data_IF_018473938295
#
_entry.id   IF_018473938295
#
_cell.length_a   1.000
_cell.length_b   1.000
_cell.length_c   1.000
_cell.angle_alpha   90.00
_cell.angle_beta   90.00
_cell.angle_gamma   90.00
#
_symmetry.space_group_name_H-M   'P 1'
#
loop_
_entity.id
_entity.type
_entity.pdbx_description
1 polymer ?
#
# COMPACT_ATOMS: atom_id res chain seq x y z
N UNK A 1 7.59 18.33 6.18
CA UNK A 1 9.06 17.32 5.98
C UNK A 1 9.06 16.82 4.82
N UNK A 2 10.33 16.65 4.36
CA UNK A 2 10.49 15.80 3.28
C UNK A 2 10.27 14.26 3.32
N UNK A 3 10.32 13.81 4.46
CA UNK A 3 9.89 12.27 4.60
C UNK A 3 8.84 12.07 4.83
N UNK A 4 7.30 13.26 4.89
CA UNK A 4 6.21 12.77 4.73
C UNK A 4 5.62 12.86 3.27
N UNK A 5 6.41 14.27 2.64
CA UNK A 5 6.27 14.12 1.41
C UNK A 5 6.47 13.25 0.26
N UNK A 6 7.72 12.75 0.87
CA UNK A 6 8.19 11.40 0.20
C UNK A 6 7.17 10.36 0.05
N UNK A 7 6.89 10.14 1.40
CA UNK A 7 6.11 8.74 1.82
C UNK A 7 4.63 8.83 1.33
N UNK A 8 4.03 10.57 1.18
CA UNK A 8 2.65 10.39 0.53
C UNK A 8 2.75 9.96 -1.01
N UNK A 9 3.81 10.24 -1.61
CA UNK A 9 3.62 10.08 -3.85
C UNK A 9 4.21 8.72 -3.03
N UNK A 10 5.17 8.00 -2.72
CA UNK A 10 4.98 6.60 -2.89
C UNK A 10 4.62 5.20 -2.44
N UNK A 11 3.41 5.83 -2.20
CA UNK A 11 2.69 4.57 -1.70
C UNK A 11 1.84 4.60 0.41
N UNK A 12 2.11 3.44 0.39
CA UNK A 12 1.28 2.96 1.88
C UNK A 12 2.33 3.58 3.44
N UNK A 13 2.09 4.64 3.19
CA UNK A 13 2.53 5.51 4.88
C UNK A 13 2.66 4.42 5.70
N UNK A 14 0.99 4.54 6.00
CA UNK A 14 0.85 3.91 7.68
C UNK A 14 1.44 2.55 8.08
N UNK A 15 1.29 1.40 7.06
CA UNK A 15 1.83 0.34 6.93
C UNK A 15 3.20 -0.17 6.73
N UNK A 16 3.46 0.90 5.75
CA UNK A 16 5.30 0.33 4.92
C UNK A 16 6.12 1.26 5.63
N UNK A 17 6.13 2.28 5.20
CA UNK A 17 6.97 3.87 5.64
C UNK A 17 6.83 4.79 6.71
N UNK A 18 5.89 4.90 7.08
CA UNK A 18 6.29 5.18 8.91
C UNK A 18 6.80 4.27 9.82
N UNK A 19 6.37 2.77 9.83
CA UNK A 19 6.88 1.77 10.80
C UNK A 19 8.70 2.01 10.29
N UNK A 20 8.63 1.44 8.76
CA UNK A 20 10.36 1.82 8.94
C UNK A 20 10.89 2.70 9.15
N UNK A 21 10.81 3.90 8.99
CA UNK A 21 11.15 5.27 9.32
C UNK A 21 11.34 5.15 10.88
N UNK A 22 10.30 4.60 11.75
CA UNK A 22 10.31 4.73 13.47
C UNK A 22 11.41 3.61 13.87
N UNK A 23 11.74 2.52 12.85
CA UNK A 23 12.84 1.53 12.96
C UNK A 23 13.81 2.22 12.91
N UNK A 24 14.56 2.70 11.77
CA UNK A 24 15.31 3.42 11.60
C UNK A 24 15.64 4.48 12.04
N UNK A 25 15.25 5.25 13.16
CA UNK A 25 15.28 6.26 14.18
C UNK A 25 15.55 5.39 15.53
N UNK A 26 14.66 4.11 15.90
CA UNK A 26 15.37 3.36 16.68
C UNK A 26 16.26 2.87 17.12
N UNK A 27 16.78 2.53 15.88
CA UNK A 27 18.34 1.73 15.85
C UNK A 27 19.41 2.61 16.09
N UNK A 28 19.41 3.77 14.98
CA UNK A 28 20.06 5.27 15.29
C UNK A 28 20.09 5.93 16.64
N UNK A 29 18.73 5.89 17.65
CA UNK A 29 18.80 6.25 18.96
C UNK A 29 18.39 7.65 18.69
N UNK A 30 17.58 8.00 17.71
CA UNK A 30 17.18 9.18 17.57
C UNK A 30 15.75 9.47 18.23
N UNK A 31 14.97 10.85 18.36
CA UNK A 31 13.58 10.98 19.04
C UNK A 31 13.26 11.17 17.81
N UNK A 32 11.78 10.74 16.93
CA UNK A 32 11.01 11.47 16.35
C UNK A 32 10.64 12.67 16.71
N UNK A 33 10.36 13.84 15.65
CA UNK A 33 10.04 15.25 15.41
C UNK A 33 11.77 16.09 16.24
N UNK A 34 12.61 15.92 16.09
CA UNK A 34 13.98 16.29 15.92
C UNK A 34 14.04 16.18 14.51
N UNK A 35 15.15 17.11 14.67
CA UNK A 35 15.98 17.54 13.01
C UNK A 35 16.67 16.10 13.22
N UNK A 36 17.71 15.26 13.75
CA UNK A 36 18.57 14.32 13.59
C UNK A 36 17.46 13.62 12.99
N UNK A 37 16.29 13.23 13.49
CA UNK A 37 15.06 12.26 13.08
C UNK A 37 14.15 12.29 12.08
N UNK A 38 14.05 13.83 11.61
CA UNK A 38 13.60 13.90 10.28
C UNK A 38 14.20 13.77 9.03
N UNK A 39 15.73 14.17 9.45
CA UNK A 39 16.69 13.68 8.33
C UNK A 39 16.70 11.96 7.91
N UNK A 40 17.00 11.38 9.45
CA UNK A 40 16.59 9.83 8.96
C UNK A 40 15.86 9.71 8.30
N UNK A 41 14.59 10.07 8.93
CA UNK A 41 12.90 9.26 8.23
C UNK A 41 13.45 10.09 6.74
N UNK A 42 13.81 11.02 6.78
CA UNK A 42 13.44 11.05 5.13
C UNK A 42 14.46 10.17 4.22
N UNK A 43 15.66 9.92 4.70
CA UNK A 43 16.53 8.84 4.20
C UNK A 43 15.81 7.71 4.03
N UNK A 44 15.20 6.83 5.51
CA UNK A 44 15.03 5.79 5.35
C UNK A 44 13.52 5.73 4.55
N UNK A 45 12.66 6.64 4.27
CA UNK A 45 11.68 6.17 3.50
C UNK A 45 12.06 6.15 1.94
N UNK A 46 12.62 7.29 1.77
CA UNK A 46 13.36 7.07 0.26
C UNK A 46 14.06 5.59 -0.18
N UNK A 47 14.98 5.18 0.96
CA UNK A 47 14.95 3.76 0.97
C UNK A 47 14.51 3.02 0.60
N UNK A 48 13.34 2.83 1.55
CA UNK A 48 12.06 1.72 1.20
C UNK A 48 10.92 2.15 0.12
N UNK A 49 10.99 3.33 -0.51
CA UNK A 49 10.91 3.67 -1.92
C UNK A 49 11.74 2.78 -3.07
N UNK A 50 12.81 2.89 -3.07
CA UNK A 50 13.94 2.53 -4.23
C UNK A 50 13.77 0.61 -4.14
N UNK A 51 13.66 0.44 -3.04
CA UNK A 51 13.17 -0.96 -2.34
C UNK A 51 11.69 -1.78 -2.86
N UNK A 52 10.91 -1.17 -2.51
CA UNK A 52 9.99 -1.63 -3.12
C UNK A 52 9.50 -1.50 -4.42
N UNK A 53 10.42 -0.45 -5.20
CA UNK A 53 10.29 -0.51 -6.92
C UNK A 53 11.44 -1.36 -7.90
N UNK A 54 12.07 -1.92 -6.98
CA UNK A 54 13.26 -2.77 -6.89
C UNK A 54 12.26 -3.97 -7.31
N UNK A 55 11.59 -3.95 -6.08
CA UNK A 55 11.05 -5.98 -5.82
C UNK A 55 9.20 -5.74 -6.64
N UNK A 56 9.03 -4.91 -7.20
CA UNK A 56 7.41 -4.63 -7.99
C UNK A 56 8.41 -4.51 -9.66
N UNK A 57 9.51 -4.42 -9.74
CA UNK A 57 10.24 -4.30 -10.94
C UNK A 57 10.63 -5.88 -11.61
N UNK A 58 11.09 -6.39 -10.39
CA UNK A 58 11.56 -7.68 -10.46
C UNK A 58 10.24 -8.69 -10.88
N UNK A 59 9.33 -8.19 -9.81
CA UNK A 59 8.20 -9.02 -9.87
C UNK A 59 7.14 -9.06 -11.29
N UNK A 60 7.39 -7.67 -12.19
CA UNK A 60 6.74 -7.57 -12.95
C UNK A 60 8.02 -8.48 -14.17
N UNK A 61 9.04 -8.47 -14.15
CA UNK A 61 9.84 -8.96 -15.17
C UNK A 61 9.47 -10.89 -15.21
N UNK A 62 9.23 -11.11 -13.78
CA UNK A 62 9.02 -12.62 -13.20
C UNK A 62 7.32 -12.56 -14.18
N UNK A 63 6.75 -11.92 -14.09
CA UNK A 63 5.38 -12.17 -14.05
C UNK A 63 4.97 -11.84 -16.10
N UNK A 64 5.50 -11.75 -16.71
CA UNK A 64 5.82 -11.40 -17.89
C UNK A 64 5.94 -12.85 -18.70
N UNK A 65 7.06 -13.69 -17.94
CA UNK A 65 6.73 -15.14 -18.25
C UNK A 65 5.88 -16.33 -18.03
N UNK A 66 4.79 -15.09 -17.00
CA UNK A 66 3.68 -16.39 -17.14
C UNK A 66 2.18 -15.89 -17.25
N UNK A 67 2.53 -14.68 -18.28
CA UNK A 67 1.52 -13.86 -19.35
C UNK A 67 0.74 -15.17 -19.98
N UNK A 68 1.35 -16.05 -20.42
CA UNK A 68 0.13 -17.03 -21.39
C UNK A 68 -0.74 -18.24 -20.74
N UNK A 69 -0.32 -18.21 -19.01
CA UNK A 69 -1.13 -18.93 -17.91
C UNK A 69 -2.16 -17.98 -17.61
N UNK A 70 -1.81 -16.87 -17.31
CA UNK A 70 -2.50 -15.92 -16.78
C UNK A 70 -3.95 -15.31 -17.70
N UNK A 71 -3.47 -15.10 -19.20
CA UNK A 71 -4.39 -14.66 -20.19
C UNK A 71 -5.18 -15.79 -20.78
N UNK A 72 -4.84 -17.31 -20.16
CA UNK A 72 -5.83 -17.92 -20.44
C UNK A 72 -7.52 -17.98 -20.17
N UNK A 73 -8.26 -18.89 -21.33
CA UNK A 73 -9.49 -18.76 -21.01
C UNK A 73 -10.24 -18.88 -19.92
N UNK A 74 -10.06 -20.38 -19.23
CA UNK A 74 -9.89 -20.80 -18.04
C UNK A 74 -9.74 -19.37 -17.12
N UNK A 75 -8.74 -18.60 -17.17
CA UNK A 75 -8.71 -17.40 -15.86
C UNK A 75 -9.31 -16.24 -16.37
N UNK A 76 -9.47 -16.19 -17.64
CA UNK A 76 -9.96 -14.59 -17.83
C UNK A 76 -11.50 -14.17 -16.95
N UNK A 77 -12.28 -15.29 -16.63
CA UNK A 77 -13.46 -14.54 -15.52
C UNK A 77 -13.22 -14.08 -14.38
N UNK A 78 -12.13 -14.68 -13.66
CA UNK A 78 -11.13 -14.00 -12.11
C UNK A 78 -10.91 -12.56 -12.69
N UNK A 79 -10.05 -12.26 -13.58
CA UNK A 79 -9.33 -11.35 -14.15
C UNK A 79 -10.51 -10.17 -14.18
N UNK A 80 -11.38 -10.76 -14.81
CA UNK A 80 -13.12 -9.48 -15.22
C UNK A 80 -13.32 -8.94 -14.29
N UNK A 81 -13.37 -9.74 -13.25
CA UNK A 81 -14.32 -9.61 -11.60
C UNK A 81 -13.04 -9.14 -10.72
N UNK A 82 -11.80 -8.40 -11.03
CA UNK A 82 -10.54 -7.99 -9.76
C UNK A 82 -11.12 -6.69 -9.59
N UNK A 83 -11.90 -5.81 -9.83
CA UNK A 83 -12.61 -4.83 -9.42
C UNK A 83 -13.34 -5.03 -8.48
N UNK A 84 -14.68 -5.29 -9.00
CA UNK A 84 -15.67 -6.03 -7.67
C UNK A 84 -14.93 -6.70 -6.94
N UNK A 85 -14.25 -7.40 -7.01
CA UNK A 85 -13.71 -9.01 -5.69
C UNK A 85 -12.61 -7.52 -4.63
N UNK A 86 -11.99 -6.35 -5.10
CA UNK A 86 -11.63 -5.73 -4.44
C UNK A 86 -12.32 -5.06 -3.95
N UNK A 87 -12.91 -4.18 -4.57
CA UNK A 87 -13.92 -3.27 -3.77
C UNK A 87 -14.61 -3.94 -2.70
N UNK A 88 -15.39 -4.69 -3.46
CA UNK A 88 -16.11 -5.61 -2.20
C UNK A 88 -15.54 -5.93 -0.90
N UNK A 89 -14.09 -6.62 -0.92
CA UNK A 89 -13.83 -7.05 0.24
C UNK A 89 -13.70 -5.39 1.45
N UNK A 90 -13.31 -4.44 0.42
CA UNK A 90 -12.80 -3.12 1.35
C UNK A 90 -14.49 -3.02 1.98
N UNK A 91 -15.30 -2.73 0.87
CA UNK A 91 -16.97 -2.66 1.28
C UNK A 91 -17.07 -3.50 2.79
N UNK A 92 -17.09 -4.77 2.64
CA UNK A 92 -17.11 -5.55 4.35
C UNK A 92 -16.40 -5.28 5.16
N UNK A 93 -15.19 -4.80 5.21
CA UNK A 93 -14.59 -4.14 6.22
C UNK A 93 -15.10 -2.79 6.55
N UNK A 94 -15.44 -2.08 5.97
CA UNK A 94 -16.01 -0.86 6.46
C UNK A 94 -17.09 -1.10 6.52
N UNK A 95 -18.19 -1.87 6.19
CA UNK A 95 -19.48 -2.01 6.47
C UNK A 95 -19.60 -2.67 8.14
N UNK A 96 -18.82 -3.94 8.32
CA UNK A 96 -18.67 -4.46 9.21
C UNK A 96 -18.54 -3.83 10.36
N UNK A 97 -17.44 -2.78 10.13
CA UNK A 97 -16.62 -1.54 11.00
C UNK A 97 -17.90 -0.65 11.92
N UNK A 98 -18.93 -0.88 11.46
CA UNK A 98 -19.91 0.57 11.69
C UNK A 98 -21.20 0.46 10.91
N UNK A 99 -21.87 -0.35 10.94
CA UNK A 99 -23.03 -1.17 10.34
C UNK A 99 -24.23 0.02 10.40
N UNK A 100 -23.87 0.86 11.43
CA UNK A 100 -25.80 1.57 11.30
C UNK A 100 -25.35 2.77 10.64
N UNK A 101 -24.01 3.38 10.11
CA UNK A 101 -23.84 4.17 9.46
C UNK A 101 -23.63 3.70 8.19
N UNK A 102 -23.13 2.45 7.60
CA UNK A 102 -23.48 2.08 6.45
C UNK A 102 -24.63 1.74 5.94
N UNK A 103 -25.29 1.45 6.71
CA UNK A 103 -27.22 1.40 6.36
C UNK A 103 -27.71 2.29 5.38
N UNK A 104 -27.63 3.32 5.57
CA UNK A 104 -27.87 4.70 4.38
C UNK A 104 -27.18 4.69 3.08
N UNK A 105 -25.89 4.70 2.66
CA UNK A 105 -25.72 4.38 1.47
C UNK A 105 -26.11 3.20 0.97
N UNK A 106 -26.14 2.13 2.00
CA UNK A 106 -26.62 0.62 0.98
C UNK A 106 -28.04 0.91 0.11
N UNK A 107 -28.99 1.74 1.37
CA UNK A 107 -30.37 2.13 0.98
C UNK A 107 -30.55 2.62 -0.26
N UNK A 108 -29.75 3.63 -0.11
CA UNK A 108 -29.98 5.15 -1.28
C UNK A 108 -29.57 5.51 -2.17
N UNK A 109 -27.84 4.48 -2.09
CA UNK A 109 -27.04 4.58 -3.29
C UNK A 109 -26.87 3.48 -4.21
N UNK A 110 -27.86 2.52 -4.27
CA UNK A 110 -28.34 0.94 -4.81
C UNK A 110 -29.47 1.60 -5.73
#
# INVERSE_FOLDING_TARGET
SGGSYLGFVTGNLTNLKVPCALSAMEVAKVKPGTEKGELISTISIAVSSIVTTVIIFVGVLLLSQLQPILESEVLAPAFANILPSLFGALAVVFISKNWKIALAPLVFML
#
